data_IF_748348375216
#
_entry.id   IF_748348375216
#
_cell.length_a   1.000
_cell.length_b   1.000
_cell.length_c   1.000
_cell.angle_alpha   90.00
_cell.angle_beta   90.00
_cell.angle_gamma   90.00
#
_symmetry.space_group_name_H-M   'P 1'
#
loop_
_entity.id
_entity.type
_entity.pdbx_description
1 polymer ?
#
# COMPACT_ATOMS: atom_id res chain seq x y z
N UNK A 1 14.94 -14.42 1.99
CA UNK A 1 14.91 -13.50 1.43
C UNK A 1 13.86 -12.54 1.15
N UNK A 2 14.45 -11.35 2.30
CA UNK A 2 13.09 -10.53 2.33
C UNK A 2 12.95 -9.63 1.00
N UNK A 3 13.30 -9.60 -0.55
CA UNK A 3 12.91 -9.50 -1.19
C UNK A 3 11.56 -9.37 -1.85
N UNK A 4 10.59 -9.86 -1.51
CA UNK A 4 8.73 -9.80 -1.30
C UNK A 4 8.58 -8.67 -0.36
N UNK A 5 8.80 -8.53 0.53
CA UNK A 5 8.85 -7.31 1.59
C UNK A 5 9.33 -5.86 0.86
N UNK A 6 9.70 -5.96 -0.11
CA UNK A 6 10.58 -4.50 -0.84
C UNK A 6 9.16 -4.22 -2.13
N UNK A 7 8.87 -5.19 -2.27
CA UNK A 7 7.61 -4.95 -3.54
C UNK A 7 6.40 -4.59 -2.99
N UNK A 8 5.88 -5.04 -2.12
CA UNK A 8 4.53 -4.14 -1.28
C UNK A 8 5.12 -4.20 0.16
N UNK A 9 5.73 -3.14 0.02
CA UNK A 9 5.86 -2.17 1.65
C UNK A 9 4.56 -2.20 2.09
N UNK A 10 3.33 -1.91 1.85
CA UNK A 10 2.10 -2.58 2.73
C UNK A 10 1.94 -3.77 3.44
N UNK A 11 2.87 -4.31 2.69
CA UNK A 11 3.36 -5.67 3.36
C UNK A 11 4.07 -5.75 4.99
N UNK A 12 4.52 -4.50 4.99
CA UNK A 12 5.59 -3.79 6.35
C UNK A 12 5.05 -4.81 7.28
N UNK A 13 3.72 -4.91 7.45
CA UNK A 13 3.31 -6.08 8.73
C UNK A 13 4.18 -7.14 8.57
N UNK A 14 5.13 -7.27 9.31
CA UNK A 14 5.70 -9.02 8.80
C UNK A 14 4.60 -9.75 10.12
N UNK A 15 4.18 -10.33 9.65
CA UNK A 15 3.25 -11.47 10.10
C UNK A 15 4.46 -12.09 11.51
N UNK A 16 6.19 -12.20 11.11
CA UNK A 16 6.98 -12.70 11.58
C UNK A 16 7.46 -12.05 13.34
N UNK A 17 6.39 -10.79 13.28
CA UNK A 17 6.98 -9.91 14.82
C UNK A 17 5.64 -9.89 15.47
N UNK A 18 4.15 -9.70 14.59
CA UNK A 18 2.87 -9.76 15.42
C UNK A 18 2.79 -11.32 16.29
N UNK A 19 3.38 -11.60 17.21
CA UNK A 19 2.49 -13.00 17.93
C UNK A 19 1.21 -13.87 17.59
N UNK A 20 0.08 -12.59 17.08
CA UNK A 20 -0.77 -12.91 16.36
C UNK A 20 -0.99 -13.61 15.10
N UNK A 21 0.31 -13.74 14.46
CA UNK A 21 0.25 -14.17 12.79
C UNK A 21 1.15 -15.03 12.55
N UNK A 22 1.94 -15.97 13.85
CA UNK A 22 3.16 -16.75 13.15
C UNK A 22 2.67 -18.47 12.53
N UNK A 23 2.76 -18.15 11.45
CA UNK A 23 2.56 -19.61 11.01
C UNK A 23 3.02 -21.11 12.08
N UNK A 24 2.11 -21.51 12.28
CA UNK A 24 2.01 -22.77 12.55
C UNK A 24 3.51 -23.64 12.01
N UNK A 25 3.87 -24.62 12.85
CA UNK A 25 5.48 -24.96 12.54
C UNK A 25 5.00 -26.30 11.37
N UNK A 26 4.01 -26.76 11.43
CA UNK A 26 3.35 -27.96 10.59
C UNK A 26 3.35 -27.39 9.45
N UNK A 27 3.45 -25.71 8.62
CA UNK A 27 2.40 -25.13 7.58
C UNK A 27 4.22 -24.43 7.25
N UNK A 28 5.12 -25.13 8.10
CA UNK A 28 6.65 -24.09 7.33
C UNK A 28 6.93 -25.00 6.31
N UNK A 29 6.43 -26.42 5.91
CA UNK A 29 7.35 -26.50 5.08
C UNK A 29 5.63 -27.39 3.59
N UNK A 30 5.91 -27.68 2.65
CA UNK A 30 4.54 -27.95 2.06
C UNK A 30 4.43 -29.55 1.73
N UNK A 31 3.17 -30.24 2.09
CA UNK A 31 3.00 -31.43 1.92
C UNK A 31 2.23 -31.93 0.61
N UNK A 32 2.55 -33.07 0.22
CA UNK A 32 2.42 -33.78 -0.69
C UNK A 32 1.28 -33.40 -1.40
N UNK A 33 -0.07 -33.71 -1.19
CA UNK A 33 -1.17 -33.73 -1.58
C UNK A 33 -1.87 -32.10 -1.47
N UNK A 34 -0.91 -31.39 -1.05
CA UNK A 34 -1.30 -29.59 -1.21
C UNK A 34 -1.27 -29.45 -2.44
N UNK A 35 -1.82 -28.27 -2.93
CA UNK A 35 -2.04 -27.67 -4.13
C UNK A 35 -0.52 -26.67 -4.01
N UNK A 36 0.13 -27.25 -5.62
CA UNK A 36 1.34 -26.67 -5.78
C UNK A 36 1.43 -25.60 -5.61
N UNK A 37 2.37 -24.61 -5.48
CA UNK A 37 3.06 -23.19 -4.86
C UNK A 37 3.03 -22.16 -6.60
N UNK A 38 3.28 -23.52 -7.66
CA UNK A 38 3.12 -22.55 -8.50
C UNK A 38 2.19 -22.69 -9.58
N UNK A 39 0.82 -23.32 -8.76
CA UNK A 39 -0.23 -22.55 -9.60
C UNK A 39 -0.38 -23.50 -11.06
N UNK A 40 -0.18 -24.69 -10.78
CA UNK A 40 -0.54 -25.63 -11.81
C UNK A 40 -1.69 -26.17 -12.00
N UNK A 41 -2.92 -26.08 -10.68
CA UNK A 41 -4.07 -26.94 -10.13
C UNK A 41 -3.41 -28.63 -10.20
N UNK A 42 -2.33 -29.26 -10.03
CA UNK A 42 -1.72 -30.15 -9.85
C UNK A 42 -1.35 -29.97 -8.06
N UNK A 43 -0.85 -31.47 -7.28
CA UNK A 43 -0.96 -31.86 -6.28
C UNK A 43 0.44 -31.12 -6.09
N UNK A 44 1.51 -31.34 -5.15
CA UNK A 44 2.70 -30.46 -5.28
C UNK A 44 3.86 -31.61 -5.53
N UNK A 45 3.35 -33.21 -5.08
CA UNK A 45 3.89 -34.12 -5.24
C UNK A 45 3.74 -34.17 -6.54
N UNK A 46 2.78 -34.44 -7.50
CA UNK A 46 2.52 -34.29 -8.80
C UNK A 46 3.12 -33.64 -9.71
N UNK A 47 3.82 -32.59 -9.08
CA UNK A 47 4.51 -31.27 -9.93
C UNK A 47 6.11 -30.74 -9.65
N UNK A 48 5.98 -30.15 -8.62
CA UNK A 48 7.37 -29.44 -8.45
C UNK A 48 7.99 -30.13 -7.66
N UNK A 49 7.67 -31.37 -6.42
CA UNK A 49 8.45 -31.32 -5.81
C UNK A 49 9.98 -32.66 -6.41
N UNK A 50 10.72 -32.31 -6.37
CA UNK A 50 11.94 -32.88 -6.67
C UNK A 50 12.32 -32.43 -8.09
N UNK A 51 12.02 -31.57 -8.71
CA UNK A 51 11.95 -30.86 -9.97
C UNK A 51 13.46 -29.66 -9.69
N UNK A 52 14.53 -29.90 -10.36
CA UNK A 52 15.84 -29.03 -10.04
C UNK A 52 15.52 -27.66 -10.89
N UNK A 53 16.40 -26.65 -9.37
CA UNK A 53 16.25 -25.32 -10.38
C UNK A 53 16.96 -25.26 -11.30
N UNK A 54 15.85 -24.64 -12.70
CA UNK A 54 16.51 -23.45 -13.64
C UNK A 54 17.53 -22.94 -13.25
N UNK A 55 18.86 -23.62 -13.57
CA UNK A 55 20.08 -23.17 -13.30
C UNK A 55 20.75 -21.67 -12.76
N UNK A 56 21.78 -21.67 -12.21
CA UNK A 56 22.02 -20.62 -11.76
C UNK A 56 22.25 -19.64 -13.05
N UNK A 57 21.62 -17.99 -13.20
CA UNK A 57 21.94 -16.95 -13.60
C UNK A 57 23.73 -16.78 -13.87
N UNK A 58 24.42 -16.59 -14.45
CA UNK A 58 25.59 -16.44 -14.72
C UNK A 58 25.32 -14.67 -14.84
N UNK A 59 25.70 -14.20 -13.61
CA UNK A 59 25.10 -12.91 -13.64
C UNK A 59 26.07 -12.93 -12.44
N UNK A 60 27.22 -11.25 -12.51
CA UNK A 60 27.66 -10.36 -11.78
C UNK A 60 27.16 -9.41 -10.33
N UNK A 61 25.54 -9.56 -10.68
CA UNK A 61 24.62 -8.34 -9.89
C UNK A 61 24.00 -9.61 -9.38
N UNK A 62 23.46 -8.74 -7.92
CA UNK A 62 23.23 -9.09 -7.11
C UNK A 62 21.96 -9.98 -7.26
N UNK A 63 21.53 -10.75 -6.26
CA UNK A 63 20.20 -11.70 -6.43
C UNK A 63 18.93 -10.75 -6.15
N UNK A 64 18.85 -9.78 -5.52
CA UNK A 64 17.84 -8.83 -4.73
C UNK A 64 17.68 -8.56 -6.52
N UNK A 65 19.04 -7.38 -7.07
CA UNK A 65 18.67 -6.67 -8.45
C UNK A 65 18.05 -7.77 -9.49
N UNK A 66 18.74 -8.98 -9.70
CA UNK A 66 18.02 -9.86 -10.30
C UNK A 66 16.79 -10.44 -10.45
N UNK A 67 16.18 -10.29 -9.18
CA UNK A 67 15.00 -10.72 -8.74
C UNK A 67 14.08 -9.48 -9.39
N UNK A 68 14.30 -8.11 -8.56
CA UNK A 68 14.11 -6.89 -8.75
C UNK A 68 13.81 -7.11 -10.51
N UNK A 69 15.14 -7.46 -11.32
CA UNK A 69 14.87 -6.90 -12.56
C UNK A 69 13.49 -7.94 -13.26
N UNK A 70 13.71 -9.60 -13.18
CA UNK A 70 12.84 -9.86 -13.11
C UNK A 70 11.16 -9.74 -12.85
N UNK A 71 11.29 -9.26 -11.86
CA UNK A 71 9.71 -8.68 -11.50
C UNK A 71 9.19 -7.53 -12.13
N UNK A 72 10.26 -6.54 -12.44
CA UNK A 72 10.04 -5.25 -13.09
C UNK A 72 9.35 -5.97 -14.89
N UNK A 73 10.01 -7.11 -15.24
CA UNK A 73 9.84 -7.83 -16.58
C UNK A 73 8.46 -8.52 -16.49
N UNK A 74 7.79 -9.09 -15.05
CA UNK A 74 6.50 -9.34 -14.48
C UNK A 74 5.69 -8.50 -14.56
N UNK A 75 5.83 -7.47 -14.34
CA UNK A 75 4.86 -6.09 -14.25
C UNK A 75 4.20 -5.63 -16.06
N UNK A 76 5.29 -6.58 -16.70
CA UNK A 76 4.87 -5.62 -18.60
C UNK A 76 3.77 -6.94 -18.92
N UNK A 77 4.25 -8.16 -18.29
CA UNK A 77 3.94 -9.19 -18.93
C UNK A 77 1.90 -9.71 -18.24
N UNK A 78 2.06 -9.46 -16.93
CA UNK A 78 0.95 -9.33 -16.12
C UNK A 78 -0.03 -8.56 -16.47
N UNK A 79 -0.68 -8.11 -17.39
CA UNK A 79 -1.87 -7.31 -17.37
C UNK A 79 -2.87 -7.74 -17.49
N UNK A 80 -3.84 -7.02 -16.47
CA UNK A 80 -5.32 -7.56 -16.36
C UNK A 80 -5.63 -6.24 -16.10
N UNK A 81 -7.60 -6.72 -16.57
CA UNK A 81 -8.38 -5.81 -15.79
C UNK A 81 -8.96 -6.33 -14.48
N UNK A 82 -8.91 -5.25 -13.38
CA UNK A 82 -9.56 -5.82 -12.52
C UNK A 82 -10.69 -5.47 -11.60
N UNK A 83 -11.93 -4.79 -13.59
CA UNK A 83 -13.14 -4.25 -13.52
C UNK A 83 -13.95 -5.98 -12.86
N UNK A 84 -14.87 -6.54 -12.08
CA UNK A 84 -15.57 -7.18 -12.28
C UNK A 84 -16.73 -7.58 -13.71
N UNK A 85 -17.13 -6.72 -14.39
CA UNK A 85 -17.79 -6.76 -15.44
C UNK A 85 -16.45 -7.20 -16.62
N UNK A 86 -16.50 -8.65 -16.21
CA UNK A 86 -15.62 -9.23 -17.26
C UNK A 86 -16.03 -9.61 -18.64
N UNK A 87 -17.36 -9.16 -19.35
CA UNK A 87 -18.27 -9.38 -20.26
C UNK A 87 -17.90 -8.31 -21.50
N UNK A 88 -17.72 -7.16 -20.63
CA UNK A 88 -17.15 -5.72 -21.47
C UNK A 88 -15.98 -5.59 -21.24
N UNK A 89 -14.88 -6.07 -20.77
CA UNK A 89 -13.50 -6.33 -21.23
C UNK A 89 -13.41 -5.79 -22.43
N UNK A 90 -13.03 -4.59 -22.78
CA UNK A 90 -12.36 -4.51 -23.94
C UNK A 90 -11.86 -3.33 -24.55
N UNK A 91 -10.55 -3.13 -24.99
CA UNK A 91 -9.78 -2.53 -25.07
C UNK A 91 -8.32 -3.25 -24.43
N UNK A 92 -7.22 -1.84 -24.18
CA UNK A 92 -6.10 -2.26 -23.86
C UNK A 92 -5.78 -1.85 -22.74
N UNK A 93 -5.13 -2.86 -21.42
CA UNK A 93 -4.85 -2.92 -20.47
C UNK A 93 -3.88 -1.32 -20.85
N UNK A 94 -4.31 -0.33 -19.84
CA UNK A 94 -3.56 0.91 -19.63
C UNK A 94 -3.14 1.15 -18.45
N UNK A 95 -1.96 1.92 -18.64
CA UNK A 95 -1.35 2.71 -16.95
C UNK A 95 -2.62 3.31 -16.56
N UNK A 96 -3.05 3.07 -15.91
CA UNK A 96 -4.48 3.88 -15.08
C UNK A 96 -4.34 4.62 -13.84
N UNK A 97 -3.86 5.67 -13.46
CA UNK A 97 -4.04 6.38 -12.65
C UNK A 97 -4.49 5.84 -11.26
N UNK A 98 -3.51 5.97 -9.78
CA UNK A 98 -4.44 5.77 -9.05
C UNK A 98 -5.45 6.91 -7.94
N UNK A 99 -4.42 8.17 -8.59
CA UNK A 99 -4.84 9.36 -8.30
C UNK A 99 -5.39 10.47 -9.43
N UNK A 100 -6.41 11.57 -9.49
CA UNK A 100 -6.71 11.78 -11.04
C UNK A 100 -5.53 12.66 -11.12
N UNK A 101 -5.36 12.36 -12.55
CA UNK A 101 -4.30 13.10 -13.22
C UNK A 101 -4.61 14.70 -13.49
N UNK A 102 -5.99 15.12 -13.77
CA UNK A 102 -6.09 15.75 -14.38
C UNK A 102 -6.92 16.50 -13.04
N UNK A 103 -6.61 16.33 -12.26
CA UNK A 103 -7.09 17.02 -10.21
C UNK A 103 -6.19 17.34 -9.49
N UNK A 104 -5.90 15.67 -9.05
CA UNK A 104 -5.07 15.80 -7.93
C UNK A 104 -3.49 15.92 -8.62
N UNK A 105 -3.08 15.23 -8.99
CA UNK A 105 -1.96 15.36 -10.08
C UNK A 105 -1.22 16.43 -10.12
N UNK A 106 -2.08 17.51 -10.82
CA UNK A 106 -1.98 18.87 -11.73
C UNK A 106 -2.12 19.39 -10.43
N UNK A 107 -2.64 19.59 -9.39
CA UNK A 107 -2.53 20.40 -8.19
C UNK A 107 -1.46 20.60 -7.66
N UNK A 108 -0.49 19.50 -7.46
CA UNK A 108 0.72 19.09 -7.17
C UNK A 108 1.71 19.22 -8.11
N UNK A 109 1.29 19.16 -9.19
CA UNK A 109 2.61 19.03 -9.83
C UNK A 109 3.30 20.25 -10.57
N UNK A 110 4.80 20.77 -10.83
CA UNK A 110 5.29 21.63 -11.36
C UNK A 110 4.79 22.41 -12.40
N UNK A 111 5.70 23.79 -13.01
CA UNK A 111 4.81 24.35 -14.09
C UNK A 111 4.84 23.18 -15.31
N UNK A 112 6.11 22.45 -15.38
CA UNK A 112 6.68 21.07 -16.11
C UNK A 112 5.96 19.92 -16.39
N UNK A 113 4.93 19.99 -15.19
CA UNK A 113 4.26 18.47 -14.75
C UNK A 113 4.98 17.31 -14.48
N UNK A 114 5.50 17.65 -13.32
CA UNK A 114 6.06 16.61 -12.66
C UNK A 114 5.86 17.03 -10.93
N UNK A 115 6.13 15.93 -10.14
CA UNK A 115 5.99 15.89 -8.80
C UNK A 115 7.25 15.21 -8.41
N UNK A 116 6.80 14.80 -6.86
CA UNK A 116 8.00 14.27 -5.75
C UNK A 116 7.83 12.99 -5.05
N UNK A 117 8.29 12.05 -5.73
CA UNK A 117 7.65 10.23 -5.36
C UNK A 117 8.72 9.93 -5.12
N UNK A 118 9.09 8.36 -4.57
CA UNK A 118 9.30 7.13 -4.45
C UNK A 118 8.98 6.64 -6.12
N UNK A 119 10.07 6.15 -6.71
CA UNK A 119 9.74 5.85 -7.85
C UNK A 119 10.23 4.55 -7.67
N UNK A 120 9.58 3.11 -7.72
CA UNK A 120 10.51 1.58 -7.24
C UNK A 120 10.73 1.21 -9.39
N UNK A 121 10.43 1.89 -10.23
CA UNK A 121 11.14 1.31 -11.48
C UNK A 121 12.41 1.88 -11.42
N UNK A 122 12.84 2.76 -10.75
CA UNK A 122 14.07 3.28 -10.88
C UNK A 122 15.33 2.17 -9.75
N UNK A 123 16.32 2.42 -9.95
CA UNK A 123 17.38 1.57 -9.40
C UNK A 123 17.55 2.10 -7.87
N UNK A 124 17.01 1.31 -6.81
CA UNK A 124 17.50 1.48 -5.57
C UNK A 124 18.82 2.03 -5.29
N UNK A 125 19.11 3.22 -4.64
CA UNK A 125 20.44 2.97 -3.91
C UNK A 125 20.85 2.08 -2.99
N UNK A 126 21.88 1.29 -3.03
CA UNK A 126 22.32 0.28 -2.20
C UNK A 126 23.49 0.67 -1.37
N UNK A 127 22.93 0.83 0.06
CA UNK A 127 23.82 1.46 1.36
C UNK A 127 24.95 0.32 1.89
N UNK A 128 24.07 -0.93 1.81
CA UNK A 128 24.66 -2.13 2.40
C UNK A 128 24.48 -3.26 1.40
N UNK A 129 25.83 -3.43 0.47
CA UNK A 129 25.95 -5.37 0.06
C UNK A 129 26.23 -6.07 1.18
N UNK A 130 24.99 -6.50 1.92
CA UNK A 130 24.91 -7.94 2.88
C UNK A 130 24.51 -9.21 2.02
N UNK A 131 24.92 -10.12 1.86
CA UNK A 131 24.05 -10.95 1.08
C UNK A 131 23.04 -11.84 2.09
N UNK A 132 22.68 -11.36 2.98
CA UNK A 132 22.10 -12.34 3.90
C UNK A 132 20.83 -10.65 4.25
N UNK A 133 20.96 -9.36 4.50
CA UNK A 133 20.13 -8.44 4.93
C UNK A 133 20.91 -7.19 4.25
N UNK A 134 20.52 -7.11 2.71
CA UNK A 134 20.75 -5.98 1.77
C UNK A 134 20.18 -4.46 2.46
N UNK A 135 20.68 -3.63 2.20
CA UNK A 135 19.93 -1.85 2.70
C UNK A 135 20.06 -1.27 1.78
N UNK A 136 18.47 -1.44 1.12
CA UNK A 136 18.22 -0.77 -0.31
C UNK A 136 17.14 0.61 0.05
N UNK A 137 17.65 1.87 -0.79
CA UNK A 137 16.60 3.17 -0.05
C UNK A 137 16.10 3.24 -1.60
N UNK A 138 14.61 3.60 -1.99
CA UNK A 138 14.25 4.07 -2.95
C UNK A 138 14.07 5.41 -2.67
N UNK A 139 14.50 6.38 -3.15
CA UNK A 139 14.51 7.97 -2.79
C UNK A 139 13.57 8.49 -3.40
N UNK A 140 12.86 9.59 -2.62
CA UNK A 140 11.94 10.44 -3.43
C UNK A 140 13.02 10.90 -4.74
N UNK A 141 11.79 10.94 -5.87
CA UNK A 141 12.41 11.66 -6.83
C UNK A 141 11.76 12.37 -7.74
N UNK A 142 11.90 13.20 -8.67
CA UNK A 142 11.49 14.04 -9.99
C UNK A 142 10.99 12.95 -10.71
N UNK A 143 9.04 12.90 -10.86
CA UNK A 143 8.95 11.98 -11.64
C UNK A 143 7.21 12.61 -12.21
N UNK A 144 7.24 12.48 -13.89
CA UNK A 144 6.52 13.11 -14.66
C UNK A 144 5.12 12.69 -14.00
N UNK A 145 3.92 13.91 -13.95
CA UNK A 145 2.81 13.85 -13.55
C UNK A 145 1.79 12.49 -13.98
N UNK A 146 2.23 12.51 -15.54
CA UNK A 146 1.75 11.52 -16.27
C UNK A 146 2.21 10.39 -16.21
N UNK A 147 3.27 9.46 -15.74
CA UNK A 147 3.68 8.20 -15.02
C UNK A 147 3.37 7.92 -13.02
N UNK A 148 2.64 9.34 -12.27
CA UNK A 148 2.65 9.30 -11.13
C UNK A 148 1.68 8.81 -10.41
N UNK A 149 1.68 7.40 -10.13
CA UNK A 149 0.61 6.52 -9.50
C UNK A 149 0.13 5.55 -10.69
N UNK A 150 1.16 5.36 -11.54
CA UNK A 150 0.30 4.69 -12.73
C UNK A 150 0.39 2.86 -12.34
N UNK A 151 -0.33 2.14 -12.48
CA UNK A 151 -0.50 0.60 -12.84
C UNK A 151 -1.39 -0.13 -14.00
N UNK A 152 -0.93 -0.74 -14.46
CA UNK A 152 -1.82 -2.14 -15.26
C UNK A 152 -2.93 -2.37 -15.16
N UNK A 153 -3.87 -1.96 -14.48
CA UNK A 153 -4.57 -2.93 -14.09
C UNK A 153 -6.44 -2.80 -14.53
N UNK A 154 -6.26 -1.86 -15.41
CA UNK A 154 -7.52 -1.93 -15.93
C UNK A 154 -7.36 -1.78 -17.54
N UNK A 155 -8.90 -1.91 -18.21
CA UNK A 155 -9.04 -1.53 -19.55
C UNK A 155 -9.34 -0.31 -19.88
N UNK A 156 -9.48 0.22 -20.88
CA UNK A 156 -9.31 1.84 -21.34
C UNK A 156 -11.61 2.32 -20.69
N UNK A 157 -11.72 1.25 -21.07
CA UNK A 157 -13.26 1.41 -20.55
C UNK A 157 -13.07 1.59 -19.94
N UNK A 158 -12.98 0.46 -18.52
CA UNK A 158 -13.54 0.14 -17.56
C UNK A 158 -13.10 1.19 -16.32
N UNK A 159 -11.78 1.80 -16.90
CA UNK A 159 -11.27 2.89 -16.01
C UNK A 159 -11.79 4.04 -15.87
N UNK A 160 -12.20 4.30 -17.21
CA UNK A 160 -13.24 5.57 -17.76
C UNK A 160 -14.95 5.49 -16.54
N UNK A 161 -15.23 4.38 -16.93
CA UNK A 161 -16.32 3.51 -16.38
C UNK A 161 -16.45 3.60 -14.62
N UNK A 162 -15.85 2.96 -13.67
CA UNK A 162 -15.34 2.94 -12.29
C UNK A 162 -15.19 4.07 -11.99
N UNK A 163 -13.98 4.57 -12.57
CA UNK A 163 -13.65 6.28 -11.78
C UNK A 163 -14.38 7.43 -11.98
N UNK A 164 -15.31 7.51 -13.06
CA UNK A 164 -16.28 8.33 -13.63
C UNK A 164 -16.82 9.68 -12.98
N UNK A 165 -17.30 9.14 -11.36
CA UNK A 165 -18.06 10.43 -10.34
C UNK A 165 -16.66 11.23 -9.40
N UNK A 166 -15.30 10.84 -9.81
CA UNK A 166 -14.53 11.83 -9.14
C UNK A 166 -13.36 11.90 -10.24
N UNK A 167 -13.72 11.48 -12.05
CA UNK A 167 -12.71 11.85 -12.83
C UNK A 167 -13.51 12.93 -13.97
N UNK A 168 -15.00 12.39 -14.16
CA UNK A 168 -15.15 13.07 -15.02
C UNK A 168 -15.81 14.21 -15.00
N UNK A 169 -15.09 15.56 -15.65
CA UNK A 169 -14.96 17.19 -15.38
C UNK A 169 -14.20 17.62 -14.14
N UNK A 170 -13.59 16.55 -13.62
CA UNK A 170 -12.53 16.73 -12.44
C UNK A 170 -13.12 17.53 -11.48
N UNK A 171 -14.46 16.99 -10.68
CA UNK A 171 -15.26 17.40 -10.09
C UNK A 171 -14.37 17.53 -8.30
N UNK A 172 -15.32 18.79 -7.83
CA UNK A 172 -14.68 18.98 -6.14
C UNK A 172 -15.27 18.08 -5.74
N UNK A 173 -14.52 17.48 -4.38
CA UNK A 173 -14.97 16.40 -3.58
C UNK A 173 -16.06 17.06 -2.54
N UNK A 174 -17.53 15.97 -2.62
CA UNK A 174 -18.36 16.37 -1.84
C UNK A 174 -18.25 15.55 -0.64
N UNK A 175 -18.00 15.53 0.64
CA UNK A 175 -18.20 15.33 2.00
C UNK A 175 -19.95 14.09 2.15
N UNK A 176 -20.15 14.46 1.27
CA UNK A 176 -22.03 14.25 1.61
C UNK A 176 -22.42 13.00 0.23
N UNK A 177 -21.33 12.67 -0.70
CA UNK A 177 -21.63 12.08 -1.98
C UNK A 177 -21.10 10.74 -1.56
N UNK A 178 -21.62 9.50 -1.47
CA UNK A 178 -21.56 8.24 -0.96
C UNK A 178 -20.72 7.76 -1.89
N UNK A 179 -20.96 8.33 -3.16
CA UNK A 179 -20.77 7.29 -4.84
C UNK A 179 -19.41 7.71 -4.39
N UNK A 180 -18.87 9.32 -4.25
CA UNK A 180 -17.25 10.06 -4.13
C UNK A 180 -16.63 9.18 -3.44
N UNK A 181 -17.13 8.94 -1.82
CA UNK A 181 -16.59 7.88 -1.00
C UNK A 181 -16.29 6.59 -1.33
N UNK A 182 -17.08 6.22 -1.75
CA UNK A 182 -17.19 4.75 -2.31
C UNK A 182 -15.97 4.35 -3.44
N UNK A 183 -16.28 4.90 -4.28
CA UNK A 183 -14.94 5.56 -5.42
C UNK A 183 -13.32 5.69 -4.50
N UNK A 184 -13.41 6.56 -4.25
CA UNK A 184 -12.21 6.58 -3.62
C UNK A 184 -11.22 5.63 -2.63
N UNK A 185 -12.17 5.03 -1.65
CA UNK A 185 -12.36 3.61 -0.45
C UNK A 185 -11.63 2.75 -2.03
N UNK A 186 -12.81 2.47 -3.02
CA UNK A 186 -12.70 1.40 -3.85
C UNK A 186 -10.88 1.38 -4.65
N UNK A 187 -10.89 2.64 -5.03
CA UNK A 187 -9.59 2.76 -5.84
C UNK A 187 -8.55 3.08 -4.82
N UNK A 188 -8.31 3.32 -3.94
CA UNK A 188 -7.20 2.99 -2.64
C UNK A 188 -7.07 1.41 -2.64
N UNK A 189 -7.62 0.51 -2.15
CA UNK A 189 -7.98 -0.60 -2.19
C UNK A 189 -7.57 -1.78 -3.54
N UNK A 190 -8.20 -1.52 -4.78
CA UNK A 190 -8.01 -2.36 -5.52
C UNK A 190 -6.78 -1.66 -6.39
N UNK A 191 -5.57 -0.89 -6.25
CA UNK A 191 -4.24 -0.81 -7.11
C UNK A 191 -3.13 -1.49 -5.84
N UNK A 192 -3.85 -1.61 -4.39
CA UNK A 192 -2.70 -2.49 -3.37
C UNK A 192 -3.10 -3.94 -4.13
N UNK A 193 -4.31 -4.22 -4.01
CA UNK A 193 -4.78 -5.83 -4.39
C UNK A 193 -4.04 -5.78 -6.08
N UNK A 194 -4.16 -5.31 -6.87
CA UNK A 194 -3.68 -5.13 -8.19
C UNK A 194 -2.04 -5.47 -7.87
N UNK A 195 -1.09 -4.81 -6.85
CA UNK A 195 0.39 -4.97 -6.29
C UNK A 195 0.16 -6.61 -5.49
N UNK A 196 -1.06 -6.84 -5.00
CA UNK A 196 -0.47 -7.90 -4.15
C UNK A 196 -0.93 -9.18 -5.01
N UNK A 197 -1.60 -8.96 -6.11
CA UNK A 197 -2.22 -10.20 -6.91
C UNK A 197 -0.81 -10.29 -7.92
N UNK A 198 -0.07 -9.46 -8.59
CA UNK A 198 1.18 -9.47 -8.70
C UNK A 198 2.00 -10.29 -8.44
N UNK A 199 2.36 -9.68 -6.94
CA UNK A 199 3.36 -10.81 -6.12
C UNK A 199 2.87 -12.05 -6.15
N UNK A 200 2.20 -12.29 -5.81
CA UNK A 200 1.23 -13.54 -6.08
C UNK A 200 2.13 -14.16 -7.49
N UNK A 201 1.56 -13.78 -8.30
CA UNK A 201 1.39 -14.38 -9.71
C UNK A 201 2.97 -14.81 -9.67
N UNK A 202 4.22 -13.55 -9.35
CA UNK A 202 5.46 -13.72 -9.69
C UNK A 202 6.10 -15.06 -8.74
N UNK A 203 5.66 -14.77 -7.87
CA UNK A 203 5.78 -15.73 -6.40
C UNK A 203 5.70 -17.53 -6.95
N UNK A 204 4.20 -17.47 -7.36
CA UNK A 204 4.12 -18.69 -8.33
C UNK A 204 5.04 -19.13 -9.60
N UNK A 205 5.35 -18.28 -10.39
CA UNK A 205 6.15 -18.17 -11.30
C UNK A 205 8.04 -18.48 -11.24
N UNK A 206 8.44 -17.60 -9.89
CA UNK A 206 9.49 -18.11 -9.51
C UNK A 206 9.81 -19.53 -8.40
N UNK A 207 8.36 -20.00 -8.03
CA UNK A 207 8.43 -21.13 -7.68
C UNK A 207 8.02 -22.55 -8.81
N UNK A 208 7.65 -22.04 -9.92
CA UNK A 208 7.47 -22.88 -11.00
C UNK A 208 9.36 -23.25 -11.96
N UNK A 209 10.01 -21.69 -11.67
CA UNK A 209 11.95 -21.95 -12.29
C UNK A 209 12.57 -22.50 -11.29
N UNK A 210 12.25 -21.76 -10.10
CA UNK A 210 12.92 -22.41 -8.63
C UNK A 210 12.35 -23.69 -7.43
N UNK A 211 11.75 -24.20 -7.88
CA UNK A 211 11.25 -24.67 -7.11
C UNK A 211 11.82 -25.36 -5.46
N UNK A 212 13.64 -26.16 -5.78
CA UNK A 212 14.05 -26.43 -4.44
C UNK A 212 14.70 -24.98 -3.87
N UNK A 213 14.82 -23.88 -4.39
CA UNK A 213 14.86 -22.59 -3.22
C UNK A 213 13.41 -22.08 -2.90
N UNK A 214 12.57 -22.34 -3.48
CA UNK A 214 10.98 -21.59 -2.91
C UNK A 214 10.42 -22.85 -2.20
N UNK A 215 11.34 -24.37 -1.97
CA UNK A 215 10.49 -25.27 -0.72
C UNK A 215 11.20 -25.19 0.53
N UNK A 216 12.32 -23.89 0.39
CA UNK A 216 13.06 -23.83 1.73
C UNK A 216 12.34 -23.34 2.39
N UNK A 217 12.07 -23.47 4.17
CA UNK A 217 11.41 -23.33 5.07
C UNK A 217 11.44 -21.65 5.32
N UNK A 218 12.24 -20.49 5.26
CA UNK A 218 11.67 -18.99 4.92
C UNK A 218 10.57 -18.72 3.49
N UNK A 219 10.93 -19.28 2.67
CA UNK A 219 10.28 -19.23 1.15
C UNK A 219 8.67 -19.70 1.23
N UNK A 220 8.64 -21.10 1.99
CA UNK A 220 7.19 -21.33 2.41
C UNK A 220 6.73 -21.02 3.11
N UNK A 221 6.96 -20.49 4.52
CA UNK A 221 6.36 -19.23 5.32
C UNK A 221 6.06 -18.16 4.53
N UNK A 222 7.04 -17.28 3.90
CA UNK A 222 6.49 -16.26 3.25
C UNK A 222 5.54 -16.29 2.16
N UNK A 223 5.48 -17.71 1.28
CA UNK A 223 4.29 -18.12 0.44
C UNK A 223 3.07 -18.22 1.17
N UNK A 224 3.02 -18.57 2.61
CA UNK A 224 1.86 -18.94 3.59
C UNK A 224 1.21 -17.74 3.60
N UNK A 225 2.29 -16.55 4.30
CA UNK A 225 1.73 -15.62 4.30
C UNK A 225 0.86 -14.51 3.46
N UNK A 226 1.59 -14.79 2.09
CA UNK A 226 0.85 -14.16 0.83
C UNK A 226 -0.43 -14.67 0.22
N UNK A 227 -0.41 -16.07 0.98
CA UNK A 227 -1.68 -16.70 0.72
C UNK A 227 -2.83 -16.18 1.37
N UNK A 228 -2.82 -16.14 3.11
CA UNK A 228 -3.55 -15.43 3.70
C UNK A 228 -3.61 -14.05 3.69
N UNK A 229 -3.02 -13.35 2.82
CA UNK A 229 -3.09 -11.71 2.35
C UNK A 229 -3.88 -11.58 1.41
N UNK A 230 -3.52 -12.99 0.06
CA UNK A 230 -4.52 -12.70 -0.81
C UNK A 230 -6.26 -13.40 -0.49
N UNK A 231 -6.35 -14.08 0.23
CA UNK A 231 -8.12 -14.41 0.46
C UNK A 231 -8.57 -13.20 1.40
N UNK A 232 -7.68 -12.35 2.52
CA UNK A 232 -8.04 -11.18 2.96
C UNK A 232 -8.73 -10.50 1.92
N UNK A 233 -7.48 -10.15 0.58
CA UNK A 233 -7.95 -9.19 0.04
C UNK A 233 -9.09 -9.34 -1.26
N UNK A 234 -9.19 -10.87 -1.57
CA UNK A 234 -10.19 -11.74 -2.45
C UNK A 234 -11.11 -11.92 -1.93
N UNK A 235 -11.83 -11.35 -0.32
CA UNK A 235 -13.12 -11.35 0.54
C UNK A 235 -13.43 -9.85 0.40
N UNK A 236 -12.46 -8.73 0.46
CA UNK A 236 -12.45 -7.53 0.03
C UNK A 236 -12.89 -7.22 -1.32
N UNK A 237 -12.32 -7.44 -1.73
CA UNK A 237 -12.75 -7.44 -3.37
C UNK A 237 -14.34 -8.32 -4.23
N UNK A 238 -14.54 -9.34 -3.45
CA UNK A 238 -15.80 -9.67 -4.09
C UNK A 238 -16.65 -9.16 -3.71
N UNK A 239 -16.55 -7.71 -2.33
CA UNK A 239 -17.39 -7.00 -1.96
C UNK A 239 -17.67 -5.54 -2.62
N UNK A 240 -17.04 -5.55 -3.12
CA UNK A 240 -16.65 -4.09 -4.35
C UNK A 240 -17.40 -4.42 -4.98
N UNK A 241 -16.94 -5.67 -5.83
CA UNK A 241 -17.02 -6.22 -7.44
C UNK A 241 -18.86 -6.16 -7.08
N UNK A 242 -19.51 -6.66 -6.18
CA UNK A 242 -21.05 -7.05 -5.89
C UNK A 242 -21.37 -5.53 -6.12
N UNK A 243 -20.95 -4.96 -5.63
CA UNK A 243 -22.01 -3.55 -5.47
C UNK A 243 -21.45 -2.63 -7.03
N UNK A 244 -20.31 -2.68 -7.38
CA UNK A 244 -20.07 -2.21 -8.43
C UNK A 244 -20.91 -2.60 -9.61
N UNK A 245 -20.89 -4.14 -9.43
CA UNK A 245 -22.13 -4.92 -11.14
C UNK A 245 -23.26 -4.64 -10.42
N UNK A 246 -23.70 -4.85 -9.31
CA UNK A 246 -25.21 -3.60 -8.77
C UNK A 246 -25.45 -2.29 -9.44
N UNK A 247 -24.43 -1.69 -9.58
CA UNK A 247 -24.58 -0.44 -9.62
C UNK A 247 -24.58 0.63 -8.77
N UNK A 248 -24.74 -0.25 -7.35
CA UNK A 248 -25.14 0.78 -6.04
C UNK A 248 -23.18 0.91 -5.24
N UNK A 249 -23.11 1.90 -4.19
CA UNK A 249 -22.27 1.90 -3.17
C UNK A 249 -22.19 2.15 -2.36
N UNK A 250 -22.99 1.00 -1.48
CA UNK A 250 -23.12 1.04 -0.47
C UNK A 250 -22.29 -0.29 0.51
N UNK A 251 -22.48 -0.48 1.87
CA UNK A 251 -21.26 -0.94 2.24
C UNK A 251 -20.12 -1.04 2.85
N UNK A 252 -19.65 0.85 3.03
CA UNK A 252 -18.69 1.20 3.06
C UNK A 252 -18.84 1.96 4.50
N UNK A 253 -18.12 2.27 5.62
CA UNK A 253 -18.34 3.35 6.54
C UNK A 253 -16.82 4.02 6.29
N UNK A 254 -16.83 5.72 6.38
CA UNK A 254 -15.96 7.17 5.79
C UNK A 254 -16.29 7.49 6.91
N UNK A 255 -15.26 7.93 7.42
CA UNK A 255 -14.93 9.51 8.39
C UNK A 255 -13.74 10.47 7.25
N UNK A 256 -14.52 11.81 7.25
CA UNK A 256 -14.08 12.44 6.09
C UNK A 256 -13.40 13.98 7.36
N UNK A 257 -12.03 13.98 7.49
CA UNK A 257 -11.41 15.44 8.09
C UNK A 257 -11.10 16.07 6.67
N UNK A 258 -11.76 17.45 7.01
CA UNK A 258 -11.45 18.65 6.05
C UNK A 258 -10.44 18.92 6.74
N UNK A 259 -9.34 19.94 6.26
CA UNK A 259 -8.46 20.69 6.27
C UNK A 259 -8.41 22.09 5.89
N UNK A 260 -8.93 23.12 6.42
CA UNK A 260 -9.09 24.41 5.57
C UNK A 260 -8.17 25.70 4.92
N UNK A 261 -7.22 24.79 4.23
CA UNK A 261 -6.22 24.85 3.37
C UNK A 261 -5.36 23.87 2.41
N UNK A 262 -5.05 24.68 1.61
CA UNK A 262 -4.49 23.41 0.42
C UNK A 262 -2.95 23.06 0.74
N UNK A 263 -3.23 21.44 0.76
CA UNK A 263 -1.50 21.15 1.52
C UNK A 263 -0.73 20.48 0.12
N UNK A 264 0.83 20.39 0.52
CA UNK A 264 1.18 19.98 -0.34
C UNK A 264 1.75 18.58 -1.28
N UNK A 265 0.70 18.00 -1.13
CA UNK A 265 0.76 16.48 -0.74
C UNK A 265 -0.17 16.01 -1.04
N UNK A 266 -0.21 14.41 -1.75
CA UNK A 266 -1.28 13.66 -1.33
C UNK A 266 -1.39 12.30 -1.25
N UNK A 267 -1.75 11.37 -0.72
CA UNK A 267 -1.62 10.00 -0.66
C UNK A 267 -2.86 9.21 -0.32
N UNK A 268 -2.41 7.91 -1.02
CA UNK A 268 -3.57 6.52 -1.41
C UNK A 268 -2.49 5.50 -0.70
N UNK A 269 -3.64 4.44 0.33
CA UNK A 269 -3.10 3.65 1.14
C UNK A 269 -4.21 2.50 1.53
N UNK A 270 -3.83 1.07 1.22
CA UNK A 270 -4.76 0.32 2.16
C UNK A 270 -4.07 -0.47 3.13
N UNK A 271 -4.18 -0.15 4.30
CA UNK A 271 -2.94 -0.25 5.59
C UNK A 271 -3.87 -0.31 6.98
N UNK A 272 -3.56 -1.04 7.79
CA UNK A 272 -3.80 -1.38 9.18
C UNK A 272 -2.91 -0.74 9.81
N UNK A 273 -3.22 0.53 10.24
CA UNK A 273 -2.25 1.02 11.56
C UNK A 273 -2.62 0.21 12.95
N UNK A 274 -1.34 0.78 13.17
CA UNK A 274 -1.39 -0.17 14.80
C UNK A 274 -1.47 0.06 15.91
N UNK A 275 -1.95 1.99 16.09
CA UNK A 275 -1.69 2.57 16.98
C UNK A 275 -2.83 3.99 16.43
N UNK A 276 -4.01 4.39 17.29
CA UNK A 276 -4.65 5.44 17.40
C UNK A 276 -4.16 6.31 17.54
N UNK A 277 -4.82 7.70 17.48
CA UNK A 277 -4.22 9.03 18.07
C UNK A 277 -3.60 9.25 19.33
N UNK A 278 -3.94 8.67 20.69
CA UNK A 278 -3.79 8.50 21.52
C UNK A 278 -2.21 6.92 22.02
N UNK A 279 -2.01 6.61 20.77
CA UNK A 279 -0.96 5.45 21.28
C UNK A 279 -1.62 4.29 21.98
N UNK A 280 -2.83 3.86 21.72
CA UNK A 280 -3.63 2.99 22.35
C UNK A 280 -3.40 1.87 20.91
N UNK A 281 -3.35 0.35 21.03
CA UNK A 281 -2.63 -0.68 20.15
C UNK A 281 -4.92 -0.97 19.55
N UNK A 282 -4.66 -0.60 18.07
CA UNK A 282 -5.60 -1.01 17.17
C UNK A 282 -5.47 -2.59 16.95
N UNK A 283 -6.51 -3.20 17.46
CA UNK A 283 -6.61 -4.96 17.53
C UNK A 283 -7.16 -4.77 15.81
N UNK A 284 -6.25 -4.54 14.62
CA UNK A 284 -6.96 -4.88 13.55
C UNK A 284 -6.79 -6.24 12.62
N UNK A 285 -6.63 -7.22 14.08
CA UNK A 285 -6.35 -8.60 13.53
C UNK A 285 -7.59 -9.16 13.92
N UNK A 286 -8.36 -10.61 13.47
CA UNK A 286 -9.34 -10.98 14.04
C UNK A 286 -8.91 -12.82 14.54
N UNK A 287 -9.61 -13.28 15.14
CA UNK A 287 -9.37 -14.43 15.53
C UNK A 287 -8.86 -15.91 14.85
N UNK A 288 -9.13 -15.33 13.63
CA UNK A 288 -8.25 -16.37 12.18
C UNK A 288 -7.05 -15.79 11.78
N UNK A 289 -6.60 -14.69 12.55
CA UNK A 289 -5.20 -14.12 11.53
C UNK A 289 -5.57 -13.21 10.49
N UNK A 290 -7.06 -13.11 10.34
CA UNK A 290 -7.13 -11.96 9.24
C UNK A 290 -6.70 -10.55 9.60
N UNK A 291 -6.03 -9.63 8.87
CA UNK A 291 -6.05 -7.89 9.29
C UNK A 291 -7.16 -7.48 8.08
N UNK A 292 -7.61 -6.80 9.24
CA UNK A 292 -8.33 -5.69 8.83
C UNK A 292 -7.66 -4.46 8.35
N UNK A 293 -8.32 -3.51 7.51
CA UNK A 293 -7.72 -2.79 6.95
C UNK A 293 -8.25 -1.47 6.34
N UNK A 294 -7.67 -0.31 6.74
CA UNK A 294 -8.63 1.17 6.04
C UNK A 294 -7.92 1.55 4.71
N UNK A 295 -9.35 1.58 3.77
CA UNK A 295 -8.20 2.69 3.13
C UNK A 295 -8.18 4.28 2.81
N UNK A 296 -7.16 4.46 3.04
CA UNK A 296 -6.68 6.06 3.34
C UNK A 296 -6.42 7.10 2.01
N UNK A 297 -7.12 7.46 2.07
CA UNK A 297 -6.83 9.02 0.79
C UNK A 297 -6.44 10.08 1.40
N UNK A 298 -5.19 10.59 1.26
CA UNK A 298 -5.26 12.41 1.48
C UNK A 298 -5.56 13.09 0.15
N UNK A 299 -5.85 14.29 -0.18
CA UNK A 299 -6.36 14.90 -1.30
C UNK A 299 -5.79 16.34 -1.08
N UNK A 300 -5.64 17.48 -1.78
CA UNK A 300 -5.69 18.44 -1.69
C UNK A 300 -6.77 19.20 -2.88
N UNK A 301 -7.40 20.35 -2.94
CA UNK A 301 -8.01 20.92 -3.15
C UNK A 301 -7.56 22.21 -3.10
N UNK A 302 -8.42 23.16 -4.39
CA UNK A 302 -8.23 24.55 -4.57
C UNK A 302 -7.76 25.14 -3.64
N UNK A 303 -8.92 25.72 -2.24
CA UNK A 303 -8.30 25.96 -1.28
C UNK A 303 -8.87 25.28 0.15
N UNK A 304 -8.75 23.90 0.29
CA UNK A 304 -9.44 22.82 1.43
C UNK A 304 -8.26 21.63 1.12
N UNK A 305 -7.76 20.82 1.91
CA UNK A 305 -7.87 19.37 1.66
C UNK A 305 -8.81 18.21 2.46
N UNK A 306 -8.67 17.17 1.95
CA UNK A 306 -9.10 16.13 3.00
C UNK A 306 -8.69 14.96 3.04
N UNK A 307 -8.75 14.11 4.56
CA UNK A 307 -8.24 13.05 4.71
C UNK A 307 -9.80 12.06 4.63
N UNK A 308 -9.94 10.96 4.07
CA UNK A 308 -10.74 10.00 3.75
C UNK A 308 -10.35 8.67 4.33
N UNK A 309 -10.81 8.26 5.44
CA UNK A 309 -10.76 7.03 5.67
C UNK A 309 -12.10 6.18 5.63
N UNK A 310 -11.98 4.82 4.91
CA UNK A 310 -12.81 4.08 4.53
C UNK A 310 -12.91 2.75 5.24
N UNK A 311 -13.39 1.73 5.04
CA UNK A 311 -13.29 0.41 5.56
C UNK A 311 -14.75 -0.20 5.39
N UNK A 312 -14.64 -1.28 5.10
CA UNK A 312 -16.14 -1.71 4.76
C UNK A 312 -16.87 -2.24 6.41
N UNK A 313 -17.99 -2.09 6.27
CA UNK A 313 -19.37 -1.58 7.27
C UNK A 313 -19.33 -3.09 8.33
N UNK A 314 -18.71 -4.31 6.83
CA UNK A 314 -18.32 -5.13 8.48
C UNK A 314 -17.19 -5.39 9.04
N UNK A 315 -16.41 -4.56 8.63
CA UNK A 315 -15.05 -4.18 9.60
C UNK A 315 -15.43 -3.31 10.02
N UNK A 316 -16.05 -2.17 10.58
CA UNK A 316 -15.98 -0.89 11.36
C UNK A 316 -16.03 -1.43 12.86
N UNK A 317 -16.06 -2.74 13.34
CA UNK A 317 -15.91 -2.82 14.64
C UNK A 317 -14.74 -2.85 14.96
N UNK A 318 -13.30 -2.99 14.13
CA UNK A 318 -12.53 -3.06 13.97
C UNK A 318 -11.15 -2.13 14.56
N UNK A 319 -12.48 -0.35 13.87
CA UNK A 319 -11.87 0.89 13.69
C UNK A 319 -12.92 1.94 14.19
N UNK A 320 -13.77 1.54 14.58
CA UNK A 320 -15.33 2.24 15.86
C UNK A 320 -14.53 2.97 16.69
N UNK A 321 -13.90 2.92 17.53
CA UNK A 321 -13.43 3.54 18.25
C UNK A 321 -11.77 4.68 18.20
N UNK A 322 -11.60 4.05 16.67
CA UNK A 322 -10.64 4.76 15.99
C UNK A 322 -10.99 6.36 15.33
N UNK A 323 -12.37 6.10 14.53
CA UNK A 323 -13.15 6.45 14.02
C UNK A 323 -13.56 7.68 14.65
N UNK A 324 -14.40 7.06 15.96
CA UNK A 324 -14.77 8.15 17.09
C UNK A 324 -13.49 9.09 17.64
N UNK A 325 -12.35 8.48 18.01
CA UNK A 325 -11.52 9.82 18.43
C UNK A 325 -11.15 10.46 17.17
N UNK A 326 -10.98 10.31 16.14
CA UNK A 326 -11.06 11.02 15.13
C UNK A 326 -11.68 12.09 14.54
N UNK A 327 -13.70 11.68 15.17
CA UNK A 327 -14.35 12.69 15.05
C UNK A 327 -14.54 14.02 16.08
N UNK A 328 -13.21 13.34 17.39
CA UNK A 328 -13.44 14.49 18.11
C UNK A 328 -12.48 14.78 18.35
N UNK A 329 -11.80 14.47 18.05
CA UNK A 329 -10.00 15.28 17.83
C UNK A 329 -9.92 16.42 17.48
N UNK A 330 -9.00 17.42 17.95
CA UNK A 330 -8.85 18.37 17.62
C UNK A 330 -8.08 18.39 16.31
N UNK A 331 -8.34 19.39 14.88
CA UNK A 331 -7.42 19.42 13.91
C UNK A 331 -5.69 19.12 14.17
N UNK A 332 -5.08 19.90 14.93
CA UNK A 332 -3.85 19.35 15.21
C UNK A 332 -3.21 18.12 15.18
N UNK A 333 -4.21 17.46 16.07
CA UNK A 333 -3.52 16.30 16.83
C UNK A 333 -4.08 14.90 15.51
N UNK A 334 -4.81 14.96 14.90
CA UNK A 334 -5.10 14.61 13.94
C UNK A 334 -4.10 14.55 12.86
N UNK A 335 -3.71 15.81 11.77
CA UNK A 335 -2.70 15.76 11.37
C UNK A 335 -1.21 15.43 12.08
N UNK A 336 -1.03 15.48 12.82
CA UNK A 336 0.19 15.02 13.70
C UNK A 336 0.17 13.68 13.49
N UNK A 337 -0.99 12.57 13.94
CA UNK A 337 -0.75 11.69 13.60
C UNK A 337 -0.51 11.22 12.51
N UNK A 338 -0.92 11.62 11.62
CA UNK A 338 -1.25 11.58 9.98
C UNK A 338 0.39 11.91 9.61
N UNK A 339 0.80 12.74 10.06
CA UNK A 339 2.33 13.02 9.37
C UNK A 339 3.69 11.91 9.98
N UNK A 340 3.08 11.27 10.73
CA UNK A 340 4.09 10.71 11.35
C UNK A 340 3.53 8.86 10.98
N UNK A 341 2.13 8.72 10.45
CA UNK A 341 1.87 7.26 9.79
C UNK A 341 2.00 7.45 8.56
N UNK A 342 1.22 7.84 7.58
CA UNK A 342 1.64 7.98 6.79
C UNK A 342 3.12 7.88 5.73
N UNK A 343 3.99 8.19 5.62
CA UNK A 343 5.49 7.99 6.23
C UNK A 343 5.98 6.70 6.19
N UNK A 344 5.32 6.24 7.27
CA UNK A 344 5.87 4.89 7.64
C UNK A 344 5.34 3.81 7.17
N UNK A 345 3.81 3.85 6.89
CA UNK A 345 3.12 2.37 6.11
C UNK A 345 2.74 2.93 4.82
N UNK A 346 2.98 3.97 4.07
CA UNK A 346 2.48 4.17 2.83
C UNK A 346 3.43 4.52 2.02
N UNK A 347 3.71 3.57 0.68
CA UNK A 347 4.22 4.35 -0.12
C UNK A 347 3.97 4.89 -1.25
N UNK A 348 2.73 5.93 -1.16
CA UNK A 348 2.01 6.60 -2.03
C UNK A 348 2.24 7.73 -1.67
N UNK A 349 3.24 8.40 -0.88
CA UNK A 349 3.33 9.78 -1.07
C UNK A 349 3.75 10.23 -2.03
N UNK A 350 2.69 11.37 -2.41
CA UNK A 350 2.86 12.05 -3.57
C UNK A 350 3.16 13.52 -3.47
N UNK A 351 4.17 14.39 -3.28
CA UNK A 351 4.71 15.68 -2.73
C UNK A 351 4.68 16.27 -4.02
N UNK A 352 4.79 18.04 -3.87
CA UNK A 352 4.66 19.29 -4.88
C UNK A 352 6.37 19.26 -4.63
N UNK A 353 7.07 19.42 -5.76
CA UNK A 353 8.18 20.24 -5.54
C UNK A 353 8.04 21.38 -4.09
N UNK A 354 7.31 22.52 -3.97
CA UNK A 354 7.72 23.45 -3.11
C UNK A 354 7.10 22.55 -2.30
N UNK A 355 6.60 21.56 -1.61
CA UNK A 355 6.08 20.99 0.04
C UNK A 355 7.78 20.56 0.35
N UNK A 356 8.38 19.69 -0.96
CA UNK A 356 9.86 19.26 -0.94
C UNK A 356 11.12 19.77 -0.40
N UNK A 357 11.25 20.65 -1.31
CA UNK A 357 12.08 21.62 -0.76
C UNK A 357 12.06 22.47 0.24
N UNK A 358 10.47 22.89 0.76
CA UNK A 358 10.65 23.38 1.87
C UNK A 358 11.16 22.43 3.26
N UNK A 359 11.06 20.84 2.77
CA UNK A 359 11.55 20.57 4.07
C UNK A 359 13.52 20.42 4.04
N UNK A 360 13.91 20.94 5.37
CA UNK A 360 15.20 20.93 5.68
C UNK A 360 16.08 19.21 4.72
N UNK A 361 17.42 19.24 4.78
CA UNK A 361 17.89 18.06 4.94
C UNK A 361 17.66 17.55 5.59
N UNK A 362 17.31 17.22 7.02
CA UNK A 362 17.23 16.45 7.97
C UNK A 362 16.10 16.08 7.70
N UNK A 363 14.57 16.67 7.48
CA UNK A 363 13.26 16.41 6.90
C UNK A 363 13.09 15.70 5.60
N UNK A 364 13.98 15.68 4.44
CA UNK A 364 13.83 15.11 3.09
C UNK A 364 14.73 13.69 3.63
N UNK A 365 15.52 13.83 4.39
CA UNK A 365 16.05 12.62 5.12
C UNK A 365 15.28 11.46 6.34
N UNK A 366 14.76 12.12 6.77
CA UNK A 366 13.81 11.39 7.68
C UNK A 366 12.47 11.05 7.11
N UNK A 367 11.65 12.07 5.77
CA UNK A 367 11.10 11.31 5.20
C UNK A 367 11.04 9.73 4.30
N UNK A 368 12.27 9.96 3.57
CA UNK A 368 13.05 8.72 3.06
C UNK A 368 13.23 7.64 3.85
N UNK A 369 14.05 8.27 4.92
CA UNK A 369 14.12 6.86 6.05
C UNK A 369 12.84 6.15 5.91
N UNK A 370 11.80 6.82 6.54
CA UNK A 370 10.94 6.16 7.25
C UNK A 370 10.29 5.66 6.26
N UNK A 371 10.14 6.21 4.68
CA UNK A 371 9.38 5.82 3.99
C UNK A 371 9.90 3.73 3.38
N UNK A 372 11.85 4.11 3.12
CA UNK A 372 11.96 2.53 3.24
C UNK A 372 12.62 1.67 4.39
N UNK A 373 11.76 1.83 5.43
CA UNK A 373 11.74 1.30 6.62
C UNK A 373 11.05 -0.23 5.87
N UNK A 374 11.47 -1.56 6.47
CA UNK A 374 10.93 -2.29 6.63
C UNK A 374 10.93 -3.75 7.58
N UNK A 375 9.93 -4.05 7.75
CA UNK A 375 9.86 -5.50 8.89
C UNK A 375 10.13 -4.91 10.00
N UNK A 376 11.42 -5.50 10.91
CA UNK A 376 11.83 -5.51 12.14
C UNK A 376 12.04 -3.90 12.60
N UNK A 377 12.51 -3.16 12.09
CA UNK A 377 13.30 -1.86 12.08
C UNK A 377 11.85 -1.16 11.95
N UNK A 378 11.45 -0.95 10.97
CA UNK A 378 9.95 -0.56 10.59
C UNK A 378 8.85 -1.02 12.12
N UNK A 379 8.78 -1.93 12.58
CA UNK A 379 7.98 -2.14 13.53
C UNK A 379 8.18 -1.60 14.82
N UNK A 380 9.63 -1.82 15.02
CA UNK A 380 10.50 -1.19 16.41
C UNK A 380 9.92 0.30 16.32
N UNK A 381 10.13 1.19 14.92
CA UNK A 381 9.59 2.44 14.92
C UNK A 381 8.11 2.80 15.50
N UNK A 382 7.01 1.99 14.74
CA UNK A 382 5.80 1.80 14.64
C UNK A 382 5.86 1.97 16.59
N UNK A 383 6.37 0.62 16.86
CA UNK A 383 6.00 0.63 18.79
C UNK A 383 6.87 2.18 19.13
N UNK A 384 7.92 2.82 18.94
CA UNK A 384 7.97 3.80 19.62
C UNK A 384 7.68 5.16 19.20
N UNK A 385 6.32 5.06 17.74
CA UNK A 385 5.69 6.05 17.56
C UNK A 385 4.42 5.91 18.45
N UNK A 386 3.94 4.75 18.77
CA UNK A 386 3.20 4.55 19.43
C UNK A 386 3.06 5.00 21.05
N UNK A 387 4.66 4.90 21.73
CA UNK A 387 5.31 5.48 22.52
C UNK A 387 4.75 7.42 22.44
N UNK A 388 4.86 7.73 21.78
CA UNK A 388 5.34 8.88 21.83
C UNK A 388 3.60 9.75 21.89
N UNK A 389 3.32 9.32 20.88
CA UNK A 389 2.01 9.28 20.85
C UNK A 389 1.05 9.56 22.11
N UNK A 390 1.16 8.35 22.92
CA UNK A 390 1.03 8.59 24.07
C UNK A 390 1.21 9.22 25.09
N UNK A 391 2.56 8.98 25.11
CA UNK A 391 3.57 10.24 25.96
C UNK A 391 2.49 11.85 25.68
N UNK A 392 2.61 12.45 24.09
CA UNK A 392 1.42 13.86 23.77
C UNK A 392 0.58 13.84 24.45
N UNK A 393 -0.64 12.25 24.24
CA UNK A 393 -2.23 12.06 24.77
C UNK A 393 -1.84 12.75 26.34
N UNK A 394 -0.43 12.32 26.87
CA UNK A 394 -1.00 12.42 28.71
C UNK A 394 -0.59 13.31 28.93
N UNK A 395 0.28 14.50 28.22
CA UNK A 395 1.26 15.86 28.22
C UNK A 395 -0.16 16.46 28.50
N UNK A 396 -0.51 17.15 29.73
CA UNK A 396 -1.60 18.11 29.74
C UNK A 396 -1.64 19.69 28.39
N UNK A 397 -0.51 19.95 28.09
CA UNK A 397 0.04 21.01 27.84
C UNK A 397 1.01 20.68 26.18
N UNK A 398 0.66 19.28 25.54
CA UNK A 398 1.51 18.73 24.43
C UNK A 398 0.82 19.57 23.31
N UNK A 399 1.97 20.60 22.67
CA UNK A 399 1.69 21.39 21.58
C UNK A 399 1.49 20.80 20.14
N UNK A 400 0.27 20.04 19.56
CA UNK A 400 0.45 19.06 18.45
C UNK A 400 0.56 19.82 17.01
N UNK A 401 1.12 21.14 17.01
CA UNK A 401 1.25 21.85 15.80
C UNK A 401 2.59 21.99 15.28
N UNK A 402 3.29 21.62 16.72
CA UNK A 402 4.77 20.97 16.73
C UNK A 402 5.33 19.56 15.75
N UNK A 403 5.55 19.86 14.67
CA UNK A 403 5.91 18.26 14.00
C UNK A 403 7.24 18.45 13.88
N UNK A 404 7.90 16.89 14.78
CA UNK A 404 9.17 16.68 14.56
C UNK A 404 9.78 16.10 13.56
N UNK A 405 10.52 16.54 12.90
CA UNK A 405 11.52 16.13 12.21
C UNK A 405 11.17 16.75 10.34
N UNK A 406 9.91 16.58 9.55
CA UNK A 406 9.72 17.08 8.96
C UNK A 406 7.62 17.44 9.28
N UNK A 407 6.78 18.37 8.18
CA UNK A 407 5.73 18.51 7.82
C UNK A 407 4.42 18.26 7.13
N UNK A 408 4.65 17.20 6.56
CA UNK A 408 3.82 17.00 5.60
C UNK A 408 2.25 18.14 5.41
N UNK A 409 1.93 18.43 5.88
CA UNK A 409 0.48 18.84 6.16
C UNK A 409 0.98 20.86 6.62
N UNK A 410 1.89 21.50 5.98
CA UNK A 410 2.24 22.40 5.83
C UNK A 410 1.11 23.26 5.01
N UNK A 411 1.28 24.37 5.17
CA UNK A 411 0.49 24.96 3.79
C UNK A 411 1.17 25.46 2.64
N UNK A 412 0.74 25.57 1.24
CA UNK A 412 1.30 25.43 0.67
C UNK A 412 0.97 26.60 -0.25
#
# INVERSE_FOLDING_TARGET
MKIFSLLNKDAKILYDTMKELQIPENQLYLHDDESCPCGSGKSYKDCCKGKSDDGPVNSKKPVEVLLMEEMRKGFKQDKVCLHPDQSNCKGKIKEAHALQNHKIISLLASADNHVIMQDPTKQPIVIKEDPVNPILIVPFTRVSGNKATTQSCFCDVHDTQAFKVIEAGSPDFDANNDEMKFVYAYKAFVFEYAKQRHLMWLFRRMFSKRPGVFSLTEQVKEYRIQCLRMEEFETVKKKFDAEILAGTHDGISTVVVTIPYKIGFANYAYIAPDYDLDGNRIKSIDNKGKMHRLAITVLPEANQSYILMSCLDSEEEFYHSFFQSIKTANLEKILFYFNLMLPLFSENVILSETLWNALDEKGQFGLTHMANLTGGDQLKLSQALGMALRNAAHKKNFDYSKRMGFDLFQQV
#
